data_IF_245809584752
#
_entry.id   IF_245809584752
#
_cell.length_a   1.000
_cell.length_b   1.000
_cell.length_c   1.000
_cell.angle_alpha   90.00
_cell.angle_beta   90.00
_cell.angle_gamma   90.00
#
_symmetry.space_group_name_H-M   'P 1'
#
loop_
_entity.id
_entity.type
_entity.pdbx_description
1 polymer ?
#
# COMPACT_ATOMS: atom_id res chain seq x y z
N UNK A 1 29.17 -17.39 -12.71
CA UNK A 1 28.74 -16.54 -13.59
C UNK A 1 28.13 -15.46 -12.38
N UNK A 2 28.77 -14.57 -11.66
CA UNK A 2 28.16 -13.43 -10.62
C UNK A 2 26.93 -12.65 -10.95
N UNK A 3 26.22 -12.59 -10.91
CA UNK A 3 24.61 -11.89 -10.80
C UNK A 3 24.94 -10.63 -10.18
N UNK A 4 25.33 -9.66 -10.86
CA UNK A 4 25.65 -8.46 -10.86
C UNK A 4 24.03 -7.52 -10.36
N UNK A 5 24.08 -7.64 -8.45
CA UNK A 5 23.04 -6.48 -8.28
C UNK A 5 23.04 -5.46 -8.36
N UNK A 6 22.00 -5.07 -9.21
CA UNK A 6 21.57 -3.79 -9.51
C UNK A 6 21.25 -2.86 -8.11
N UNK A 7 22.22 -2.31 -7.82
CA UNK A 7 22.01 -1.36 -6.53
C UNK A 7 21.51 -0.02 -7.23
N UNK A 8 19.93 -0.13 -7.29
CA UNK A 8 19.30 1.44 -7.68
C UNK A 8 19.36 2.37 -6.34
N UNK A 9 20.77 3.38 -6.56
CA UNK A 9 20.17 4.82 -5.85
C UNK A 9 18.85 4.91 -5.57
N UNK A 10 18.94 5.35 -4.39
CA UNK A 10 17.21 6.08 -3.50
C UNK A 10 17.25 6.81 -4.12
N UNK A 11 15.90 7.20 -4.64
CA UNK A 11 15.48 8.62 -5.10
C UNK A 11 15.80 9.51 -4.46
N UNK A 12 15.82 11.16 -4.96
CA UNK A 12 16.53 11.81 -4.09
C UNK A 12 15.33 12.44 -3.47
N UNK A 13 15.77 13.20 -2.38
CA UNK A 13 14.06 13.50 -1.51
C UNK A 13 13.14 14.70 -2.58
N UNK A 14 12.31 14.03 -2.94
CA UNK A 14 11.00 15.02 -3.39
C UNK A 14 10.99 16.19 -2.56
N UNK A 15 10.29 17.52 -2.77
CA UNK A 15 10.10 18.40 -2.70
C UNK A 15 8.82 18.37 -0.87
N UNK A 16 9.13 18.53 0.43
CA UNK A 16 7.77 17.94 1.12
C UNK A 16 8.18 17.03 1.87
N UNK A 17 9.40 15.86 1.02
CA UNK A 17 9.92 14.97 2.60
C UNK A 17 10.54 15.69 3.52
N UNK A 18 10.00 14.41 4.37
CA UNK A 18 10.59 14.37 5.81
C UNK A 18 11.39 13.09 6.25
N UNK A 19 12.70 13.74 6.39
CA UNK A 19 13.66 12.17 6.84
C UNK A 19 13.64 12.47 8.30
N UNK A 20 13.99 10.94 8.78
CA UNK A 20 13.85 10.35 10.21
C UNK A 20 14.29 9.35 10.42
N UNK A 21 14.44 9.00 11.59
CA UNK A 21 14.90 7.69 11.93
C UNK A 21 14.37 6.90 13.12
N UNK A 22 14.22 5.59 12.76
CA UNK A 22 13.43 4.84 13.70
C UNK A 22 13.96 3.65 13.79
N UNK A 23 14.41 3.06 15.22
CA UNK A 23 15.19 1.80 15.57
C UNK A 23 16.35 1.69 14.54
N UNK A 24 17.44 2.85 14.12
CA UNK A 24 18.38 2.73 13.62
C UNK A 24 18.25 2.50 11.84
N UNK A 25 16.58 2.44 11.44
CA UNK A 25 16.38 2.55 10.22
C UNK A 25 16.45 3.96 9.89
N UNK A 26 16.84 4.39 8.69
CA UNK A 26 16.74 5.39 7.79
C UNK A 26 15.40 5.40 7.09
N UNK A 27 14.55 6.20 7.41
CA UNK A 27 12.89 6.88 6.77
C UNK A 27 12.86 7.74 6.25
N UNK A 28 11.92 7.91 5.18
CA UNK A 28 11.55 9.53 4.29
C UNK A 28 9.71 9.08 4.06
N UNK A 29 9.13 10.09 5.32
CA UNK A 29 7.70 10.54 5.06
C UNK A 29 7.34 11.20 3.64
N UNK A 30 6.74 10.80 2.91
CA UNK A 30 6.35 11.41 1.60
C UNK A 30 5.08 12.49 2.09
N UNK A 31 4.57 13.28 1.34
CA UNK A 31 3.30 14.04 1.47
C UNK A 31 2.00 12.91 0.92
N UNK A 32 2.10 11.86 0.33
CA UNK A 32 0.75 10.52 0.03
C UNK A 32 0.38 10.56 1.29
N UNK A 33 1.26 9.91 2.40
CA UNK A 33 0.88 9.64 3.41
C UNK A 33 2.10 8.45 3.69
N UNK A 34 3.01 8.25 2.60
CA UNK A 34 3.64 6.57 2.29
C UNK A 34 4.94 7.33 2.83
N UNK A 35 5.75 6.24 3.68
CA UNK A 35 6.86 5.96 3.73
C UNK A 35 7.85 5.07 3.41
N UNK A 36 9.14 5.34 2.86
CA UNK A 36 9.94 5.37 2.00
C UNK A 36 11.27 4.85 2.72
N UNK A 37 11.56 3.06 2.73
CA UNK A 37 12.95 2.42 3.48
C UNK A 37 13.57 2.13 2.56
N UNK A 38 14.60 3.27 2.32
CA UNK A 38 15.18 3.40 0.66
C UNK A 38 16.55 2.27 0.76
N UNK A 39 16.94 1.76 1.85
CA UNK A 39 17.66 0.89 1.62
C UNK A 39 17.57 -0.66 1.53
N UNK A 40 15.96 -1.11 2.03
CA UNK A 40 15.31 -2.27 1.89
C UNK A 40 14.56 -1.97 0.46
N UNK A 41 14.65 -1.13 0.01
CA UNK A 41 13.82 -0.39 -1.20
C UNK A 41 12.34 -1.15 -1.42
N UNK A 42 11.59 -0.32 0.00
CA UNK A 42 10.51 -0.76 0.10
C UNK A 42 9.60 0.32 0.53
N UNK A 43 8.32 0.43 0.01
CA UNK A 43 7.08 1.47 0.23
C UNK A 43 6.45 1.30 0.83
N UNK A 44 5.72 1.88 2.19
CA UNK A 44 5.02 1.27 3.36
C UNK A 44 3.71 2.37 3.24
N UNK A 45 2.56 1.91 3.00
CA UNK A 45 1.42 2.74 3.68
C UNK A 45 0.45 1.92 4.70
N UNK A 46 -0.40 2.64 5.32
CA UNK A 46 -1.44 2.13 6.25
C UNK A 46 -3.20 2.63 6.20
N UNK A 47 -3.68 1.85 6.48
CA UNK A 47 -5.08 2.46 6.43
C UNK A 47 -5.81 3.01 4.79
N UNK A 48 -5.50 1.81 4.19
CA UNK A 48 -6.22 2.04 2.86
C UNK A 48 -7.32 2.13 2.57
N UNK A 49 -8.20 1.63 3.41
CA UNK A 49 -9.86 1.85 3.75
C UNK A 49 -10.01 1.47 2.18
N UNK A 50 -9.93 1.08 1.82
CA UNK A 50 -10.62 0.43 0.27
C UNK A 50 -12.34 0.11 0.46
N UNK A 51 -13.29 0.83 -0.52
CA UNK A 51 -14.53 0.46 0.13
C UNK A 51 -15.45 1.42 0.84
N UNK A 52 -14.62 2.08 1.18
CA UNK A 52 -15.75 3.01 2.31
C UNK A 52 -16.71 3.93 2.17
N UNK A 53 -16.25 4.16 0.99
CA UNK A 53 -17.88 4.77 0.60
C UNK A 53 -18.58 3.78 0.47
N UNK A 54 -18.75 2.89 -0.48
CA UNK A 54 -19.60 1.95 -0.42
C UNK A 54 -20.98 1.26 1.02
N UNK A 55 -19.28 0.97 1.93
CA UNK A 55 -20.06 0.55 3.48
C UNK A 55 -21.55 1.70 3.79
N UNK A 56 -20.65 3.08 3.17
CA UNK A 56 -21.94 4.07 3.79
C UNK A 56 -23.05 4.03 3.19
N UNK A 57 -22.75 3.37 2.20
CA UNK A 57 -23.94 3.86 1.19
C UNK A 57 -24.94 2.57 1.56
N UNK A 58 -24.55 1.42 1.63
CA UNK A 58 -24.83 0.01 2.29
C UNK A 58 -25.94 0.72 3.27
N UNK A 59 -25.55 1.35 4.22
CA UNK A 59 -25.99 1.65 5.70
C UNK A 59 -27.07 2.38 5.39
N UNK A 60 -26.66 3.46 4.53
CA UNK A 60 -28.06 4.53 4.39
C UNK A 60 -27.64 5.56 5.43
N UNK A 61 -26.42 5.61 5.63
CA UNK A 61 -26.09 7.01 7.07
C UNK A 61 -25.09 8.05 6.78
N UNK A 62 -24.81 8.06 5.22
CA UNK A 62 -23.96 9.24 4.65
C UNK A 62 -23.68 9.25 3.13
N UNK A 63 -24.05 10.21 2.68
CA UNK A 63 -23.66 9.38 1.34
C UNK A 63 -22.02 9.72 0.82
N UNK A 64 -20.96 9.45 0.99
CA UNK A 64 -19.95 9.84 1.05
C UNK A 64 -19.74 9.37 -0.35
N UNK A 65 -19.13 10.23 -1.16
CA UNK A 65 -18.30 10.39 -2.83
C UNK A 65 -18.00 8.65 -2.90
N UNK A 66 -18.61 8.30 -3.76
CA UNK A 66 -18.16 6.58 -4.32
C UNK A 66 -16.97 6.37 -5.17
N UNK A 67 -16.41 7.72 -4.73
CA UNK A 67 -15.00 8.04 -5.22
C UNK A 67 -13.39 7.30 -4.22
N UNK A 68 -13.77 6.93 -3.21
CA UNK A 68 -12.73 7.01 -2.29
C UNK A 68 -12.08 5.47 -2.73
N UNK A 69 -11.95 4.59 -3.25
CA UNK A 69 -11.27 3.22 -3.70
C UNK A 69 -10.33 4.07 -4.66
N UNK A 70 -11.01 4.37 -6.19
CA UNK A 70 -10.44 5.00 -7.36
C UNK A 70 -9.26 6.26 -6.92
N UNK A 71 -9.41 7.29 -5.96
CA UNK A 71 -8.66 8.39 -5.62
C UNK A 71 -7.55 7.83 -5.01
N UNK A 72 -7.72 7.24 -4.12
CA UNK A 72 -6.67 6.07 -3.36
C UNK A 72 -5.99 5.31 -4.19
N UNK A 73 -5.88 4.33 -4.88
CA UNK A 73 -5.75 4.25 -5.87
C UNK A 73 -4.97 4.65 -6.98
N UNK A 74 -5.41 6.16 -7.33
CA UNK A 74 -4.55 7.18 -8.25
C UNK A 74 -3.51 7.31 -7.55
N UNK A 75 -3.08 7.83 -6.36
CA UNK A 75 -2.42 8.25 -5.02
C UNK A 75 -1.31 7.05 -5.04
N UNK A 76 -1.54 5.71 -5.31
CA UNK A 76 -1.23 4.75 -5.19
C UNK A 76 0.47 4.81 -5.84
N UNK A 77 -0.75 4.52 -6.96
CA UNK A 77 -0.04 3.93 -8.74
C UNK A 77 0.93 5.42 -8.80
N UNK A 78 0.81 6.49 -8.24
CA UNK A 78 1.48 7.96 -8.72
C UNK A 78 2.79 7.87 -7.86
N UNK A 79 2.54 7.24 -6.81
CA UNK A 79 3.67 7.11 -5.05
C UNK A 79 4.63 5.63 -5.95
N UNK A 80 3.80 4.64 -6.38
CA UNK A 80 4.94 3.65 -6.86
C UNK A 80 5.49 3.84 -8.42
N UNK A 81 4.70 4.32 -9.03
CA UNK A 81 5.24 4.98 -10.23
C UNK A 81 6.59 6.23 -10.05
N UNK A 82 6.50 7.13 -9.64
CA UNK A 82 7.86 8.12 -9.03
C UNK A 82 8.96 7.25 -8.22
N UNK A 83 8.92 6.76 -6.85
CA UNK A 83 9.69 5.81 -6.20
C UNK A 83 10.24 4.00 -7.10
N UNK A 84 9.46 3.87 -7.73
CA UNK A 84 9.69 2.28 -8.21
C UNK A 84 9.94 1.35 -7.55
N UNK A 85 9.37 1.10 -6.20
CA UNK A 85 9.63 0.26 -5.27
C UNK A 85 9.95 -0.85 -5.82
N UNK A 86 10.48 -1.72 -4.89
CA UNK A 86 10.85 -3.80 -5.06
C UNK A 86 10.22 -3.92 -4.22
N UNK A 87 9.12 -2.94 -3.52
CA UNK A 87 8.14 -3.84 -2.22
C UNK A 87 7.29 -3.02 -1.76
N UNK A 88 5.90 -3.16 -1.62
CA UNK A 88 5.10 -2.77 -1.04
C UNK A 88 4.61 -3.02 -0.15
N UNK A 89 4.40 -2.59 1.46
CA UNK A 89 3.89 -3.00 2.19
C UNK A 89 2.92 -2.69 2.86
N UNK A 90 1.72 -2.62 2.75
CA UNK A 90 -0.09 -2.05 3.63
C UNK A 90 0.54 -2.74 5.19
N UNK A 91 0.72 -1.91 5.96
CA UNK A 91 0.31 -1.99 7.15
C UNK A 91 -1.03 -1.86 7.97
N UNK A 92 -1.68 -2.73 7.70
CA UNK A 92 -3.13 -3.27 8.04
C UNK A 92 -4.24 -2.47 7.19
N UNK A 93 -5.50 -3.02 7.91
CA UNK A 93 -6.99 -1.78 7.91
C UNK A 93 -7.02 -1.79 6.22
N UNK A 94 -6.38 -2.29 5.60
CA UNK A 94 -6.24 -1.73 3.74
C UNK A 94 -7.76 -2.20 3.37
N UNK A 95 -8.68 -3.06 3.78
CA UNK A 95 -10.01 -3.34 3.51
C UNK A 95 -11.51 -2.94 4.68
N UNK A 96 -12.35 -2.16 4.63
CA UNK A 96 -12.91 -1.85 5.31
C UNK A 96 -13.63 -2.92 5.83
N UNK A 97 -14.12 -3.96 5.27
CA UNK A 97 -14.63 -5.07 5.34
C UNK A 97 -14.56 -6.15 4.77
N UNK A 98 -14.34 -7.59 5.38
CA UNK A 98 -14.29 -8.69 4.24
C UNK A 98 -15.06 -9.19 3.50
N UNK A 99 -16.37 -8.18 3.08
CA UNK A 99 -16.86 -8.04 1.65
C UNK A 99 -16.92 -6.83 1.11
N UNK A 100 -16.05 -6.17 0.76
CA UNK A 100 -15.18 -4.75 0.23
C UNK A 100 -14.59 -5.02 -0.96
N UNK A 101 -14.30 -5.90 -1.04
CA UNK A 101 -13.68 -6.50 -2.47
C UNK A 101 -14.63 -7.18 -3.29
N UNK A 102 -16.20 -7.68 -2.74
CA UNK A 102 -17.25 -8.19 -3.84
C UNK A 102 -18.34 -6.54 -4.02
N UNK A 103 -17.59 -5.57 -3.63
CA UNK A 103 -18.47 -4.58 -4.12
C UNK A 103 -17.26 -3.30 -5.08
N UNK A 104 -16.19 -3.85 -4.59
CA UNK A 104 -15.23 -2.91 -5.33
C UNK A 104 -15.73 -3.35 -6.84
N UNK A 105 -15.50 -2.23 -7.23
CA UNK A 105 -15.53 -1.82 -9.42
C UNK A 105 -14.83 -2.71 -9.86
N UNK A 106 -15.26 -3.51 -10.97
CA UNK A 106 -14.37 -4.20 -11.70
C UNK A 106 -12.87 -3.55 -12.09
N UNK A 107 -13.62 -1.93 -12.79
CA UNK A 107 -11.77 -1.28 -12.90
C UNK A 107 -10.93 -1.14 -12.34
N UNK A 108 -11.35 -0.90 -10.55
CA UNK A 108 -10.28 -0.93 -9.46
C UNK A 108 -9.81 -1.89 -9.21
N UNK A 109 -10.72 -2.94 -8.77
CA UNK A 109 -10.08 -3.96 -8.95
C UNK A 109 -9.21 -4.47 -9.74
N UNK A 110 -9.33 -4.68 -10.94
CA UNK A 110 -8.10 -4.94 -11.86
C UNK A 110 -6.97 -3.87 -11.63
N UNK A 111 -7.25 -2.49 -11.55
CA UNK A 111 -6.01 -1.52 -11.07
C UNK A 111 -5.07 -2.33 -9.91
N UNK A 112 -5.67 -2.85 -8.44
CA UNK A 112 -5.29 -3.14 -7.91
C UNK A 112 -4.75 -4.36 -8.12
N UNK A 113 -5.00 -5.20 -9.08
CA UNK A 113 -4.45 -6.60 -9.06
C UNK A 113 -2.92 -6.01 -10.22
N UNK A 114 -2.86 -5.62 -10.77
CA UNK A 114 -1.79 -4.93 -11.33
C UNK A 114 -0.75 -4.38 -10.35
N UNK A 115 -0.98 -3.76 -9.95
CA UNK A 115 -0.18 -3.01 -8.26
C UNK A 115 0.14 -4.88 -7.76
N UNK A 116 -0.25 -5.45 -7.43
CA UNK A 116 0.13 -6.84 -6.05
C UNK A 116 0.86 -7.58 -7.44
N UNK A 117 0.67 -7.39 -8.78
CA UNK A 117 1.37 -8.46 -9.24
C UNK A 117 2.65 -8.05 -9.75
N UNK A 118 2.71 -6.17 -9.70
CA UNK A 118 3.84 -5.89 -10.56
C UNK A 118 5.01 -5.43 -8.96
N UNK A 119 4.94 -5.67 -8.12
CA UNK A 119 5.46 -5.26 -6.82
C UNK A 119 5.38 -6.77 -5.81
N UNK A 120 6.31 -6.89 -5.17
CA UNK A 120 6.58 -7.73 -3.58
C UNK A 120 5.54 -7.10 -3.01
N UNK A 121 4.48 -8.08 -3.32
CA UNK A 121 3.24 -6.93 -2.29
C UNK A 121 3.02 -7.91 -1.13
N UNK A 122 2.85 -7.48 -0.08
CA UNK A 122 2.84 -7.77 1.25
C UNK A 122 1.88 -6.86 2.14
N UNK A 123 0.47 -7.71 2.63
CA UNK A 123 -0.79 -7.65 3.42
C UNK A 123 -0.12 -7.58 4.91
N UNK A 124 0.22 -6.80 5.79
CA UNK A 124 -0.11 -7.03 7.21
C UNK A 124 -1.38 -6.76 7.66
N UNK A 125 -1.96 -7.83 8.34
CA UNK A 125 -3.62 -8.47 8.70
C UNK A 125 -3.71 -6.91 9.67
N UNK A 126 -4.96 -6.48 9.83
CA UNK A 126 -5.38 -5.29 10.32
C UNK A 126 -6.96 -5.81 11.35
N UNK A 127 -7.31 -4.91 11.43
CA UNK A 127 -8.17 -5.43 12.59
C UNK A 127 -9.97 -5.71 11.89
N UNK A 128 -9.63 -5.15 10.86
CA UNK A 128 -10.55 -4.90 10.12
C UNK A 128 -10.35 -6.46 8.68
N UNK A 129 -9.23 -6.63 8.46
CA UNK A 129 -8.91 -7.45 7.59
C UNK A 129 -8.19 -8.46 7.81
N UNK A 130 -8.30 -9.45 8.95
CA UNK A 130 -7.86 -10.80 9.44
C UNK A 130 -6.66 -11.76 8.19
N UNK A 131 -7.87 -11.41 7.05
CA UNK A 131 -7.13 -11.87 5.83
C UNK A 131 -7.30 -11.47 4.59
N UNK A 132 -6.24 -10.86 3.77
CA UNK A 132 -6.45 -9.99 2.47
C UNK A 132 -7.61 -11.09 1.76
N UNK A 133 -8.70 -10.59 0.68
CA UNK A 133 -9.36 -11.61 0.22
C UNK A 133 -8.80 -12.45 -0.74
N UNK A 134 -9.52 -13.66 -0.86
CA UNK A 134 -8.44 -14.69 -1.85
C UNK A 134 -8.51 -14.12 -3.16
N UNK A 135 -7.93 -14.64 -4.06
CA UNK A 135 -7.41 -14.13 -5.69
C UNK A 135 -6.94 -12.77 -5.43
N UNK A 136 -6.83 -11.68 -4.72
CA UNK A 136 -5.94 -10.71 -5.08
C UNK A 136 -4.78 -10.72 -5.40
N UNK A 137 -3.97 -11.76 -4.32
CA UNK A 137 -2.20 -12.11 -4.60
C UNK A 137 -1.45 -11.13 -3.36
N UNK A 138 -0.13 -11.03 -3.64
CA UNK A 138 0.71 -10.77 -2.64
C UNK A 138 0.84 -11.79 -1.40
N UNK A 139 1.50 -11.33 -0.63
CA UNK A 139 1.18 -12.24 0.81
C UNK A 139 1.06 -12.16 1.90
N UNK A 140 -0.34 -12.57 2.58
CA UNK A 140 -1.03 -11.71 3.99
C UNK A 140 0.11 -12.41 4.88
N UNK A 141 0.34 -11.61 6.08
CA UNK A 141 0.98 -12.11 7.06
C UNK A 141 0.71 -11.27 8.50
N UNK A 142 0.99 -11.91 9.78
CA UNK A 142 0.30 -11.05 10.81
C UNK A 142 1.94 -9.72 11.23
N UNK A 143 2.63 -10.30 11.05
CA UNK A 143 3.85 -9.51 10.95
C UNK A 143 4.83 -9.55 9.81
N UNK A 144 5.79 -8.42 9.63
CA UNK A 144 7.14 -8.52 8.75
C UNK A 144 8.34 -7.84 9.49
N UNK A 145 9.27 -8.24 9.37
CA UNK A 145 10.93 -7.63 9.75
C UNK A 145 11.47 -7.02 8.43
N UNK A 146 11.70 -5.59 8.39
CA UNK A 146 12.33 -5.14 7.24
C UNK A 146 13.82 -4.62 7.91
N UNK A 147 14.76 -5.06 7.95
CA UNK A 147 15.50 -4.47 7.84
C UNK A 147 16.27 -4.66 9.33
N UNK A 148 16.45 -2.91 9.93
CA UNK A 148 16.10 -3.29 11.91
C UNK A 148 14.78 -3.27 12.29
N UNK A 149 13.55 -3.26 11.82
CA UNK A 149 12.44 -3.14 11.80
C UNK A 149 11.41 -4.32 12.18
#
# INVERSE_FOLDING_TARGET
MSLQRHESAPAAPTEGQANFTLAGAAMAADPSGAILLADENTLVVADLHFEKGSAFAARGDAWLPPYDTGATLDRLERVCRHYQPRRVVCLGDSFHDLGGLDRMAATDLARLRRLVERYDWVWITGNHDPAPPPNLGGTATAALVVGPL
#
